data_IF_422050139196
#
_entry.id   IF_422050139196
#
_cell.length_a   1.000
_cell.length_b   1.000
_cell.length_c   1.000
_cell.angle_alpha   90.00
_cell.angle_beta   90.00
_cell.angle_gamma   90.00
#
_symmetry.space_group_name_H-M   'P 1'
#
loop_
_entity.id
_entity.type
_entity.pdbx_description
1 polymer ?
#
# COMPACT_ATOMS: atom_id res chain seq x y z
N UNK A 1 -41.46 52.52 -26.10
CA UNK A 1 -42.46 51.71 -26.86
C UNK A 1 -42.38 50.90 -27.53
N UNK A 2 -42.45 49.37 -27.90
CA UNK A 2 -42.14 48.53 -28.58
C UNK A 2 -43.36 47.75 -29.89
N UNK A 3 -43.12 47.63 -30.79
CA UNK A 3 -43.36 46.43 -31.57
C UNK A 3 -42.12 46.00 -32.38
N UNK A 4 -41.74 44.98 -33.15
CA UNK A 4 -42.69 43.38 -32.94
C UNK A 4 -42.89 43.75 -34.70
N UNK A 5 -42.54 42.49 -35.60
CA UNK A 5 -42.46 41.43 -35.05
C UNK A 5 -42.19 40.52 -36.50
N UNK A 6 -41.23 39.31 -36.53
CA UNK A 6 -41.63 38.41 -37.79
C UNK A 6 -40.07 37.94 -38.69
N UNK A 7 -39.35 37.44 -38.81
CA UNK A 7 -39.24 36.30 -39.64
C UNK A 7 -39.61 35.81 -41.07
N UNK A 8 -39.01 35.42 -41.91
CA UNK A 8 -37.97 34.16 -41.48
C UNK A 8 -37.32 34.06 -42.76
N UNK A 9 -36.20 33.35 -42.69
CA UNK A 9 -34.80 32.84 -43.97
C UNK A 9 -34.02 31.49 -44.10
N UNK A 10 -33.65 30.90 -44.83
CA UNK A 10 -32.73 30.23 -44.49
C UNK A 10 -32.30 29.97 -46.13
N UNK A 11 -31.15 28.33 -45.79
CA UNK A 11 -30.38 28.23 -47.56
C UNK A 11 -29.41 29.13 -47.76
N UNK A 12 -28.18 29.06 -48.57
CA UNK A 12 -27.86 27.84 -49.22
C UNK A 12 -26.61 27.72 -49.56
N UNK A 13 -25.62 26.66 -49.45
CA UNK A 13 -24.23 26.99 -50.49
C UNK A 13 -23.19 27.49 -49.77
N UNK A 14 -21.49 27.56 -49.47
CA UNK A 14 -20.71 26.57 -50.37
C UNK A 14 -19.69 26.60 -50.51
N UNK A 15 -18.68 25.98 -49.83
CA UNK A 15 -17.56 25.96 -49.57
C UNK A 15 -16.25 25.19 -51.23
N UNK A 16 -15.31 25.38 -51.48
CA UNK A 16 -14.26 25.20 -52.08
C UNK A 16 -14.42 24.88 -53.62
N UNK A 17 -13.56 25.57 -54.69
CA UNK A 17 -12.27 24.08 -54.91
C UNK A 17 -11.22 24.76 -55.84
N UNK A 18 -10.19 25.28 -55.49
CA UNK A 18 -8.52 25.00 -56.02
C UNK A 18 -7.85 24.33 -55.45
N UNK A 19 -7.47 23.65 -54.96
CA UNK A 19 -6.53 22.39 -55.69
C UNK A 19 -5.61 22.96 -56.29
N UNK A 20 -4.22 22.12 -55.39
CA UNK A 20 -3.49 21.82 -56.42
C UNK A 20 -2.58 20.44 -55.94
N UNK A 21 -2.96 19.32 -56.79
CA UNK A 21 -2.61 17.70 -56.55
C UNK A 21 -1.30 17.67 -57.72
N UNK A 22 -0.40 16.52 -57.82
CA UNK A 22 -0.21 15.96 -56.85
C UNK A 22 1.53 15.35 -56.90
N UNK A 23 2.05 13.79 -57.02
CA UNK A 23 1.66 12.98 -56.33
C UNK A 23 2.97 12.01 -55.88
N UNK A 24 2.67 10.81 -55.12
CA UNK A 24 3.75 9.65 -54.48
C UNK A 24 4.70 9.81 -53.98
N UNK A 25 5.36 9.01 -53.04
CA UNK A 25 4.42 7.19 -52.87
C UNK A 25 4.79 6.80 -51.46
N UNK A 26 4.00 5.85 -51.38
CA UNK A 26 4.15 4.53 -50.14
C UNK A 26 4.63 4.75 -49.29
N UNK A 27 4.56 4.26 -48.10
CA UNK A 27 2.78 3.81 -47.56
C UNK A 27 2.97 3.66 -46.47
N UNK A 28 2.76 2.56 -45.45
CA UNK A 28 1.21 2.70 -44.60
C UNK A 28 1.19 2.45 -43.09
N UNK A 29 0.18 3.20 -42.30
CA UNK A 29 -0.09 3.54 -40.86
C UNK A 29 -0.96 2.30 -40.51
N UNK A 30 0.07 1.12 -39.71
CA UNK A 30 -0.47 0.57 -38.61
C UNK A 30 0.03 0.54 -37.15
N UNK A 31 -0.12 0.67 -36.62
CA UNK A 31 -0.31 -0.12 -35.08
C UNK A 31 1.18 0.23 -34.57
N UNK A 32 1.20 0.89 -33.32
CA UNK A 32 2.04 1.24 -32.28
C UNK A 32 1.39 1.60 -30.93
N UNK A 33 0.47 0.97 -30.47
CA UNK A 33 0.57 0.02 -29.15
C UNK A 33 1.73 0.50 -28.01
N UNK A 34 0.60 1.04 -27.36
CA UNK A 34 1.43 1.43 -25.86
C UNK A 34 1.39 0.81 -25.24
N UNK A 35 2.78 0.05 -24.45
CA UNK A 35 3.03 -1.01 -24.15
C UNK A 35 3.06 -0.83 -22.25
N UNK A 36 1.92 -0.22 -21.58
CA UNK A 36 1.65 -0.18 -20.40
C UNK A 36 0.77 -1.38 -20.45
N UNK A 37 0.93 -2.85 -19.55
CA UNK A 37 0.12 -3.66 -18.57
C UNK A 37 -0.35 -3.05 -17.61
N UNK A 38 -1.93 -3.14 -17.51
CA UNK A 38 -2.72 -3.40 -18.70
C UNK A 38 -3.92 -2.84 -19.14
N UNK A 39 -4.73 -2.99 -19.59
CA UNK A 39 -6.15 -3.05 -19.97
C UNK A 39 -6.58 -1.55 -20.83
N UNK A 40 -7.61 -2.18 -21.19
CA UNK A 40 -8.44 -0.82 -22.42
C UNK A 40 -9.41 0.06 -21.78
N UNK A 41 -9.08 1.38 -22.36
CA UNK A 41 -10.05 2.35 -21.30
C UNK A 41 -10.19 3.06 -23.09
N UNK A 42 -11.76 3.24 -23.48
CA UNK A 42 -12.59 3.64 -24.31
C UNK A 42 -12.79 5.09 -23.48
N UNK A 43 -13.32 6.42 -24.79
CA UNK A 43 -13.47 7.52 -24.43
C UNK A 43 -14.93 7.45 -23.72
N UNK A 44 -15.68 8.64 -22.93
CA UNK A 44 -16.42 8.59 -22.38
C UNK A 44 -16.58 7.85 -20.94
N UNK A 45 -16.72 9.04 -19.81
CA UNK A 45 -16.98 8.42 -18.69
C UNK A 45 -16.06 9.43 -17.41
N UNK A 46 -17.30 10.46 -16.89
CA UNK A 46 -16.47 11.47 -15.89
C UNK A 46 -16.86 10.63 -14.23
N UNK A 47 -15.70 11.14 -13.58
CA UNK A 47 -15.57 10.56 -12.38
C UNK A 47 -15.20 9.38 -11.37
N UNK A 48 -13.90 9.13 -11.10
CA UNK A 48 -12.92 8.39 -10.80
C UNK A 48 -11.65 8.85 -9.54
N UNK A 49 -12.26 8.85 -8.56
CA UNK A 49 -10.91 9.70 -7.36
C UNK A 49 -9.96 8.29 -7.42
N UNK A 50 -9.08 8.30 -7.73
CA UNK A 50 -7.80 7.73 -7.12
C UNK A 50 -8.05 7.08 -5.64
N UNK A 51 -7.66 5.68 -5.63
CA UNK A 51 -8.09 5.02 -4.25
C UNK A 51 -6.58 5.49 -3.32
N UNK A 52 -6.72 6.00 -2.45
CA UNK A 52 -5.18 6.22 -1.28
C UNK A 52 -5.23 5.10 -0.97
N UNK A 53 -3.39 5.01 -0.94
CA UNK A 53 -2.72 3.99 -0.14
C UNK A 53 -3.17 3.84 1.46
N UNK A 54 -4.28 3.15 1.89
CA UNK A 54 -4.09 2.25 3.10
C UNK A 54 -2.67 1.26 2.90
N UNK A 55 -2.24 0.99 4.53
CA UNK A 55 -1.49 0.13 4.38
C UNK A 55 -2.31 -1.34 4.31
N UNK A 56 -2.74 -1.67 3.33
CA UNK A 56 -3.49 -2.76 3.09
C UNK A 56 -2.89 -3.37 1.71
N UNK A 57 -2.10 -2.77 1.11
CA UNK A 57 -1.10 -3.29 -0.32
C UNK A 57 0.10 -3.91 0.09
N UNK A 58 0.96 -3.04 1.37
CA UNK A 58 1.83 -3.48 1.26
C UNK A 58 2.00 -4.93 1.69
N UNK A 59 2.89 -5.69 1.41
CA UNK A 59 2.78 -7.37 2.02
C UNK A 59 3.56 -6.99 2.97
N UNK A 60 3.06 -7.86 4.33
CA UNK A 60 3.14 -8.01 5.49
C UNK A 60 4.95 -8.55 5.82
N UNK A 61 5.39 -9.42 4.82
CA UNK A 61 7.15 -9.36 4.93
C UNK A 61 7.90 -8.04 5.06
N UNK A 62 7.52 -7.46 3.85
CA UNK A 62 7.99 -5.67 3.40
C UNK A 62 8.01 -4.74 4.91
N UNK A 63 6.35 -5.29 5.43
CA UNK A 63 6.28 -3.81 6.26
C UNK A 63 7.03 -4.38 7.48
N UNK A 64 7.40 -5.74 7.67
CA UNK A 64 8.49 -5.68 8.82
C UNK A 64 9.53 -5.33 8.81
N UNK A 65 10.31 -5.58 7.23
CA UNK A 65 11.54 -5.07 6.61
C UNK A 65 11.52 -3.38 6.90
N UNK A 66 10.60 -2.98 6.18
CA UNK A 66 10.65 -1.36 6.58
C UNK A 66 10.62 -1.06 8.11
N UNK A 67 10.32 -1.52 9.09
CA UNK A 67 10.05 -0.99 10.08
C UNK A 67 11.28 -1.44 10.80
N UNK A 68 12.06 -2.74 10.45
CA UNK A 68 13.08 -3.08 11.18
C UNK A 68 14.58 -2.71 10.52
N UNK A 69 14.13 -2.00 9.70
CA UNK A 69 15.23 -1.07 8.76
C UNK A 69 15.33 0.20 9.51
N UNK A 70 14.48 1.17 9.76
CA UNK A 70 14.27 2.09 10.58
C UNK A 70 14.53 1.86 11.66
N UNK A 71 14.86 0.92 12.52
CA UNK A 71 15.29 0.47 13.84
C UNK A 71 16.73 0.24 13.88
N UNK A 72 16.90 0.03 12.88
CA UNK A 72 18.40 -0.34 12.18
C UNK A 72 19.41 1.39 12.16
N UNK A 73 18.63 1.81 10.94
CA UNK A 73 19.20 3.24 10.07
C UNK A 73 20.07 3.66 11.47
N UNK A 74 19.75 4.17 12.68
CA UNK A 74 19.88 5.08 13.60
C UNK A 74 21.15 4.29 14.31
N UNK A 75 21.87 3.16 13.86
CA UNK A 75 23.02 2.76 14.43
C UNK A 75 24.07 2.61 13.53
N UNK A 76 23.82 2.94 12.16
CA UNK A 76 24.87 3.35 11.04
C UNK A 76 25.25 4.61 10.75
N UNK A 77 23.71 6.10 10.51
CA UNK A 77 23.93 6.61 10.53
C UNK A 77 23.28 7.69 12.32
N UNK A 78 23.88 7.78 13.32
CA UNK A 78 23.24 8.37 14.39
C UNK A 78 22.66 9.54 14.19
N UNK A 79 23.04 10.49 13.22
CA UNK A 79 22.42 12.54 13.23
C UNK A 79 21.03 11.47 12.52
N UNK A 80 20.62 11.06 11.83
CA UNK A 80 19.67 10.68 10.64
C UNK A 80 18.42 10.84 11.95
N UNK A 81 17.16 12.02 11.56
CA UNK A 81 16.42 12.10 11.90
C UNK A 81 15.02 11.99 11.18
N UNK A 82 13.84 11.82 11.80
CA UNK A 82 12.68 11.28 10.83
C UNK A 82 12.38 10.08 10.08
N UNK A 83 13.50 9.42 9.69
CA UNK A 83 13.62 8.41 9.00
C UNK A 83 11.96 7.55 9.57
N UNK A 84 11.55 6.99 8.79
CA UNK A 84 10.01 6.57 9.32
C UNK A 84 9.51 5.66 8.02
N UNK A 85 8.77 4.38 8.96
CA UNK A 85 8.55 3.07 7.56
C UNK A 85 7.99 3.70 6.26
N UNK A 86 7.02 5.07 6.68
CA UNK A 86 6.13 5.12 5.21
C UNK A 86 6.93 6.09 3.72
N UNK A 87 8.63 6.08 4.60
CA UNK A 87 9.25 6.46 3.49
C UNK A 87 9.90 5.02 2.62
N UNK A 88 10.13 4.59 3.68
CA UNK A 88 10.91 2.90 2.45
C UNK A 88 9.79 2.36 1.84
N UNK A 89 8.03 2.19 2.36
CA UNK A 89 7.24 1.96 1.85
C UNK A 89 7.05 3.11 0.59
N UNK A 90 7.05 4.23 0.51
CA UNK A 90 6.73 5.32 -0.50
C UNK A 90 7.48 4.94 -2.04
N UNK A 91 8.78 4.41 -1.44
CA UNK A 91 9.95 4.16 -2.49
C UNK A 91 9.64 2.63 -3.13
N UNK A 92 9.72 1.77 -2.16
CA UNK A 92 9.33 0.76 -2.91
C UNK A 92 8.07 0.23 -3.39
N UNK A 93 7.16 1.19 -3.24
CA UNK A 93 5.77 1.44 -3.94
C UNK A 93 5.74 1.48 -5.33
N UNK A 94 6.80 2.54 -5.71
CA UNK A 94 7.12 3.25 -7.73
C UNK A 94 7.76 2.14 -7.46
N UNK A 95 9.06 1.64 -7.01
CA UNK A 95 10.52 0.95 -7.39
C UNK A 95 9.78 -0.63 -7.86
N UNK A 96 8.84 -1.28 -7.05
CA UNK A 96 8.93 -2.66 -7.34
C UNK A 96 7.10 -2.82 -6.72
N UNK A 97 6.05 -1.78 -6.52
CA UNK A 97 4.95 -2.20 -5.90
C UNK A 97 4.97 -2.94 -4.84
N UNK A 98 5.97 -2.73 -3.63
CA UNK A 98 6.80 -3.96 -2.63
C UNK A 98 6.88 -5.44 -2.84
N UNK A 99 7.41 -5.64 -4.25
CA UNK A 99 7.79 -6.99 -4.53
C UNK A 99 5.54 -7.66 -4.48
N UNK A 100 5.38 -7.44 -4.87
CA UNK A 100 3.98 -8.01 -5.47
C UNK A 100 3.82 -8.97 -6.34
N UNK A 101 3.19 -10.23 -6.04
CA UNK A 101 3.70 -11.12 -6.86
C UNK A 101 4.17 -12.01 -7.12
N UNK A 102 5.93 -11.93 -6.13
CA UNK A 102 6.64 -12.58 -5.34
C UNK A 102 6.51 -13.23 -4.45
N UNK A 103 7.37 -14.42 -3.89
CA UNK A 103 7.11 -14.92 -2.90
C UNK A 103 8.53 -14.35 -2.01
N UNK A 104 8.20 -14.10 -0.55
CA UNK A 104 8.98 -13.26 0.24
C UNK A 104 9.13 -14.48 1.29
N UNK A 105 10.14 -15.20 1.60
CA UNK A 105 10.83 -15.81 2.93
C UNK A 105 10.49 -14.88 3.75
N UNK A 106 10.13 -16.13 5.17
CA UNK A 106 10.66 -15.63 6.34
C UNK A 106 11.78 -14.73 6.40
N UNK A 107 12.96 -15.42 6.13
CA UNK A 107 14.80 -14.34 6.24
C UNK A 107 14.49 -13.57 5.49
N UNK A 108 13.72 -13.00 4.67
CA UNK A 108 12.99 -11.93 3.67
C UNK A 108 14.08 -12.34 2.11
N UNK A 109 14.14 -13.39 1.35
CA UNK A 109 14.63 -13.68 0.04
C UNK A 109 13.20 -13.53 -0.66
N UNK A 110 13.54 -12.25 -1.97
CA UNK A 110 12.03 -12.78 -2.76
C UNK A 110 12.58 -13.07 -3.96
N UNK A 111 11.34 -14.39 -3.97
CA UNK A 111 11.61 -14.75 -5.79
C UNK A 111 10.45 -14.73 -6.35
N UNK A 112 10.80 -14.45 -8.08
CA UNK A 112 12.15 -14.92 -8.40
C UNK A 112 12.44 -13.43 -8.47
N UNK A 113 13.71 -13.81 -8.57
CA UNK A 113 14.80 -12.25 -8.21
C UNK A 113 14.14 -11.24 -8.52
N UNK A 114 14.18 -9.61 -8.39
CA UNK A 114 13.40 -8.58 -8.92
C UNK A 114 14.60 -7.76 -9.78
N UNK A 115 13.94 -7.26 -11.25
CA UNK A 115 15.52 -6.65 -12.14
C UNK A 115 14.82 -6.16 -12.85
N UNK A 116 15.23 -4.81 -13.53
CA UNK A 116 14.95 -3.61 -14.07
C UNK A 116 15.32 -3.70 -15.64
N UNK A 117 15.11 -3.10 -16.26
CA UNK A 117 15.48 -2.95 -17.54
C UNK A 117 16.83 -2.60 -17.43
N UNK A 118 17.41 -3.22 -19.00
CA UNK A 118 19.01 -2.96 -19.04
C UNK A 118 19.18 -1.86 -19.44
N UNK A 119 20.20 -1.27 -18.46
CA UNK A 119 20.37 0.20 -18.47
C UNK A 119 21.11 0.55 -19.82
N UNK A 120 21.51 0.46 -21.03
CA UNK A 120 21.89 0.09 -22.54
C UNK A 120 21.79 1.37 -23.45
N UNK A 121 20.88 2.55 -22.54
CA UNK A 121 20.73 3.37 -23.55
C UNK A 121 19.64 3.43 -24.64
N UNK A 122 19.34 2.51 -24.67
CA UNK A 122 18.41 2.33 -25.58
C UNK A 122 16.71 2.97 -25.71
N UNK A 123 16.70 3.47 -24.50
CA UNK A 123 15.57 4.41 -24.12
C UNK A 123 14.27 3.58 -23.90
N UNK A 124 14.68 1.90 -23.75
CA UNK A 124 13.71 1.05 -22.82
C UNK A 124 13.94 1.88 -21.25
N UNK A 125 12.48 1.60 -20.70
CA UNK A 125 12.05 2.33 -19.35
C UNK A 125 12.41 3.56 -19.55
N UNK A 126 12.58 4.45 -20.42
CA UNK A 126 13.05 6.15 -20.37
C UNK A 126 14.27 6.16 -20.33
N UNK A 127 15.43 5.21 -20.46
CA UNK A 127 16.56 5.39 -20.07
C UNK A 127 17.20 5.47 -21.52
N UNK A 128 17.87 6.54 -21.53
CA UNK A 128 19.07 7.27 -23.01
C UNK A 128 20.39 7.01 -22.44
N UNK A 129 21.02 7.15 -21.24
CA UNK A 129 22.23 6.63 -20.75
C UNK A 129 22.69 5.19 -20.85
N UNK A 130 23.80 5.08 -21.23
CA UNK A 130 24.38 3.65 -21.05
C UNK A 130 25.37 3.98 -19.57
N UNK A 131 24.75 2.25 -19.05
CA UNK A 131 25.50 2.30 -17.41
C UNK A 131 26.07 0.96 -18.26
N UNK A 132 27.66 1.41 -17.89
CA UNK A 132 28.49 -0.25 -17.83
C UNK A 132 28.28 -1.08 -16.96
N UNK A 133 28.39 -2.17 -16.76
CA UNK A 133 28.29 -3.43 -15.92
C UNK A 133 29.50 -2.99 -14.64
N UNK A 134 29.44 -3.06 -13.31
CA UNK A 134 30.13 -2.92 -12.49
C UNK A 134 30.14 -3.66 -10.99
N UNK A 135 29.58 -5.04 -11.64
CA UNK A 135 29.59 -6.00 -10.94
C UNK A 135 30.15 -7.26 -11.00
N UNK A 136 29.85 -7.61 -12.73
CA UNK A 136 30.43 -9.00 -13.63
C UNK A 136 28.59 -9.72 -13.56
N UNK A 137 27.83 -8.95 -13.81
CA UNK A 137 26.65 -10.08 -13.14
C UNK A 137 26.34 -10.50 -12.21
N UNK A 138 26.76 -9.81 -11.06
CA UNK A 138 26.96 -10.70 -9.26
C UNK A 138 25.46 -10.62 -8.94
N UNK A 139 24.90 -9.04 -8.85
CA UNK A 139 23.13 -9.00 -8.67
C UNK A 139 22.52 -9.50 -9.41
N UNK A 140 22.73 -8.67 -11.05
CA UNK A 140 21.34 -8.08 -11.68
C UNK A 140 21.64 -9.14 -12.66
N UNK A 141 22.84 -10.36 -13.00
CA UNK A 141 22.28 -11.38 -13.73
C UNK A 141 23.03 -10.94 -15.44
N UNK A 142 23.73 -10.02 -15.95
CA UNK A 142 24.06 -9.95 -16.58
C UNK A 142 25.82 -8.87 -16.49
N UNK A 143 26.41 -9.16 -17.87
CA UNK A 143 27.54 -8.44 -17.69
C UNK A 143 27.11 -7.67 -19.00
N UNK A 144 26.32 -7.45 -19.94
CA UNK A 144 26.13 -6.80 -20.80
C UNK A 144 25.90 -4.85 -20.63
N UNK A 145 25.60 -4.27 -19.75
CA UNK A 145 25.70 -3.31 -18.52
C UNK A 145 24.62 -3.72 -17.85
N UNK A 146 24.43 -2.95 -16.61
CA UNK A 146 23.70 -2.72 -15.75
C UNK A 146 21.97 -2.56 -15.75
N UNK A 147 21.56 -3.25 -14.59
CA UNK A 147 19.71 -3.32 -14.66
C UNK A 147 19.55 -2.78 -12.73
N UNK A 148 18.57 -2.20 -12.34
CA UNK A 148 18.31 -2.13 -11.32
C UNK A 148 18.08 -3.14 -10.56
N UNK A 149 18.08 -3.22 -9.59
CA UNK A 149 18.10 -5.10 -8.39
C UNK A 149 17.29 -4.69 -6.98
N UNK A 150 16.59 -5.46 -6.70
CA UNK A 150 15.48 -5.91 -5.52
C UNK A 150 14.44 -4.89 -5.82
N UNK A 151 13.63 -5.09 -4.34
CA UNK A 151 12.58 -4.72 -4.25
C UNK A 151 12.65 -2.67 -4.23
N UNK A 152 14.11 -2.48 -4.12
CA UNK A 152 14.47 -0.93 -3.69
C UNK A 152 14.98 -0.66 -5.52
N UNK A 153 15.12 -1.22 -6.66
CA UNK A 153 15.96 -1.12 -7.37
C UNK A 153 17.24 -0.32 -7.86
N UNK A 154 18.02 -0.55 -7.09
CA UNK A 154 19.35 -0.79 -6.80
C UNK A 154 20.32 -0.86 -7.95
N UNK A 155 21.10 0.61 -8.18
CA UNK A 155 22.33 0.10 -9.24
C UNK A 155 23.25 -0.82 -8.22
N UNK A 156 23.79 -2.01 -9.05
CA UNK A 156 25.06 -2.82 -8.20
C UNK A 156 25.68 -1.59 -7.56
N UNK A 157 26.56 -0.75 -8.45
CA UNK A 157 28.13 0.08 -8.09
C UNK A 157 27.46 0.73 -6.87
N UNK A 158 25.80 1.02 -6.62
CA UNK A 158 25.60 1.79 -5.07
C UNK A 158 25.44 0.89 -4.20
N UNK A 159 24.53 -0.16 -4.45
CA UNK A 159 24.59 -1.43 -4.01
C UNK A 159 26.03 -1.86 -2.94
N UNK A 160 27.01 -1.91 -3.53
CA UNK A 160 28.42 -2.46 -2.83
C UNK A 160 28.58 -1.38 -2.03
N UNK A 161 28.43 0.26 -1.93
CA UNK A 161 28.78 1.09 -1.40
C UNK A 161 27.35 0.96 0.11
N UNK A 162 26.48 1.60 -0.14
CA UNK A 162 25.74 1.16 1.23
C UNK A 162 25.00 -0.13 1.72
N UNK A 163 25.29 -1.25 0.92
CA UNK A 163 24.98 -2.65 1.39
C UNK A 163 25.33 -3.28 2.90
N UNK A 164 24.32 -3.31 3.45
CA UNK A 164 24.85 -4.35 4.92
C UNK A 164 23.64 -5.24 5.11
N UNK A 165 24.44 -6.37 5.71
CA UNK A 165 23.23 -7.57 6.03
C UNK A 165 21.96 -7.18 7.25
N UNK A 166 20.93 -6.90 7.12
CA UNK A 166 19.74 -7.03 8.38
C UNK A 166 18.76 -8.14 8.23
N UNK A 167 19.39 -8.88 7.44
CA UNK A 167 18.50 -10.36 7.97
C UNK A 167 19.22 -11.23 8.98
N UNK A 168 20.23 -11.16 9.18
CA UNK A 168 21.43 -11.79 9.86
C UNK A 168 21.98 -13.38 9.73
N UNK A 169 21.90 -13.58 8.47
CA UNK A 169 22.36 -14.35 7.32
C UNK A 169 23.80 -14.70 7.43
N UNK A 170 24.29 -13.30 7.31
CA UNK A 170 26.06 -12.92 6.51
C UNK A 170 25.82 -12.82 5.32
N UNK A 171 25.45 -12.69 4.74
CA UNK A 171 24.79 -11.73 3.11
C UNK A 171 24.02 -10.57 3.33
N UNK A 172 24.83 -9.72 2.33
CA UNK A 172 24.21 -8.43 2.09
C UNK A 172 23.37 -8.31 0.63
N UNK A 173 22.40 -9.27 0.18
CA UNK A 173 21.95 -9.46 -0.92
C UNK A 173 20.76 -8.36 -1.26
N UNK A 174 20.69 -7.73 -2.34
CA UNK A 174 19.66 -6.80 -2.67
C UNK A 174 18.48 -7.32 -3.15
N UNK A 175 18.08 -8.20 -3.22
CA UNK A 175 17.00 -9.04 -2.80
C UNK A 175 16.58 -9.86 -1.87
N UNK A 176 17.06 -9.53 -0.75
CA UNK A 176 16.34 -9.40 0.67
C UNK A 176 15.97 -8.44 0.91
N UNK A 177 14.48 -8.56 1.60
CA UNK A 177 13.71 -7.89 1.77
C UNK A 177 14.19 -6.69 2.70
N UNK A 178 14.91 -7.28 4.03
CA UNK A 178 15.69 -6.67 5.06
C UNK A 178 16.45 -6.08 4.33
N UNK A 179 17.77 -6.14 4.10
CA UNK A 179 18.61 -5.86 3.43
C UNK A 179 18.63 -4.71 2.93
N UNK A 180 17.89 -5.04 1.57
CA UNK A 180 17.46 -3.90 0.52
C UNK A 180 16.81 -2.62 1.36
N UNK A 181 15.71 -2.94 2.70
CA UNK A 181 15.06 -2.02 3.18
C UNK A 181 16.26 -1.09 4.31
N UNK A 182 17.02 -1.89 4.86
CA UNK A 182 18.40 -1.06 5.48
C UNK A 182 19.16 0.11 4.52
N UNK A 183 19.02 -0.90 3.72
CA UNK A 183 20.61 0.05 1.78
C UNK A 183 19.30 0.98 1.74
N UNK A 184 18.16 1.05 1.81
CA UNK A 184 17.35 2.23 1.43
C UNK A 184 17.22 3.13 2.32
N UNK A 185 17.27 2.77 3.66
CA UNK A 185 17.39 3.91 4.77
C UNK A 185 18.93 4.34 5.16
N UNK A 186 19.88 3.76 4.70
CA UNK A 186 20.74 4.11 4.83
C UNK A 186 21.16 5.29 3.87
N UNK A 187 20.76 5.28 2.40
CA UNK A 187 21.07 6.05 0.85
C UNK A 187 20.24 7.08 1.17
N UNK A 188 19.19 7.19 1.99
CA UNK A 188 18.38 7.78 2.50
C UNK A 188 18.74 8.74 3.24
N UNK A 189 19.22 8.51 4.32
CA UNK A 189 20.06 9.58 5.60
C UNK A 189 21.10 10.19 5.11
N UNK A 190 22.15 9.60 4.41
CA UNK A 190 23.28 9.83 3.21
C UNK A 190 23.87 10.14 5.20
N UNK A 191 25.02 11.16 4.96
CA UNK A 191 25.47 11.69 5.97
C UNK A 191 24.95 12.73 7.14
N UNK A 192 23.58 12.41 7.40
CA UNK A 192 22.75 12.67 8.56
C UNK A 192 21.83 13.69 8.41
N UNK A 193 20.88 13.21 6.90
CA UNK A 193 19.76 14.20 7.21
C UNK A 193 18.58 13.90 7.93
N UNK A 194 17.95 15.33 8.27
CA UNK A 194 16.38 15.45 8.69
C UNK A 194 14.79 15.37 7.90
N UNK A 195 14.67 13.68 7.69
CA UNK A 195 13.87 13.27 6.72
C UNK A 195 11.94 13.81 7.52
N UNK A 196 12.25 14.73 8.49
CA UNK A 196 11.10 14.83 9.13
C UNK A 196 10.92 15.90 8.41
N UNK A 197 11.80 16.80 8.25
CA UNK A 197 12.00 18.14 7.33
C UNK A 197 11.61 17.91 5.66
N UNK A 198 10.23 18.36 5.14
CA UNK A 198 9.90 18.23 3.73
C UNK A 198 10.94 18.33 2.94
N UNK A 199 12.22 19.47 2.85
CA UNK A 199 13.18 20.09 1.85
C UNK A 199 14.44 19.27 1.98
N UNK A 200 14.50 18.37 3.35
CA UNK A 200 15.11 17.51 3.83
C UNK A 200 14.99 15.69 2.77
N UNK A 201 13.80 15.52 2.62
CA UNK A 201 12.97 14.68 2.38
C UNK A 201 13.06 14.45 1.14
N UNK A 202 12.62 15.69 0.14
CA UNK A 202 12.38 16.03 -1.24
C UNK A 202 14.37 15.75 -1.93
N UNK A 203 14.99 16.88 -1.13
CA UNK A 203 16.36 16.05 -1.59
C UNK A 203 16.80 14.78 -1.71
N UNK A 204 16.49 14.35 -0.96
CA UNK A 204 16.80 12.71 -0.46
C UNK A 204 16.54 11.71 -1.49
N UNK A 205 15.01 11.65 -1.98
CA UNK A 205 14.58 11.37 -3.20
C UNK A 205 14.90 11.90 -4.48
N UNK A 206 15.58 12.89 -4.22
CA UNK A 206 16.07 13.54 -5.60
C UNK A 206 17.36 12.50 -5.67
N UNK A 207 18.06 12.72 -4.90
CA UNK A 207 19.31 11.45 -4.60
C UNK A 207 19.30 10.59 -5.14
N UNK A 208 18.15 9.94 -5.14
CA UNK A 208 17.69 8.49 -5.24
C UNK A 208 17.07 8.21 -6.44
N UNK A 209 16.59 9.38 -7.03
CA UNK A 209 16.43 9.48 -8.72
C UNK A 209 16.00 11.05 -8.48
N UNK A 210 17.03 11.69 -9.84
CA UNK A 210 16.32 12.58 -10.52
C UNK A 210 15.48 13.14 -11.40
N UNK A 211 14.12 12.83 -10.90
CA UNK A 211 13.35 13.06 -11.53
C UNK A 211 12.55 13.89 -10.80
N UNK A 212 11.46 14.39 -11.03
CA UNK A 212 10.83 15.86 -10.15
C UNK A 212 9.52 14.97 -10.26
N UNK A 213 9.07 14.27 -11.23
CA UNK A 213 7.87 13.59 -10.93
C UNK A 213 8.02 11.89 -10.45
N UNK A 214 8.98 11.27 -10.30
CA UNK A 214 9.52 10.23 -9.37
C UNK A 214 9.49 11.13 -7.59
N UNK A 215 9.99 11.91 -7.44
CA UNK A 215 10.49 12.82 -6.33
C UNK A 215 8.91 12.95 -5.97
N UNK A 216 7.65 13.57 -6.70
CA UNK A 216 6.07 13.78 -6.55
C UNK A 216 5.58 12.42 -6.42
N UNK A 217 5.68 11.84 -6.97
CA UNK A 217 5.11 10.19 -6.77
C UNK A 217 5.50 9.61 -5.35
N UNK A 218 6.86 9.53 -5.37
CA UNK A 218 7.40 8.82 -3.95
C UNK A 218 6.55 9.79 -2.88
N UNK A 219 6.61 11.30 -2.74
CA UNK A 219 6.38 11.96 -1.76
C UNK A 219 4.64 11.90 -1.97
N UNK A 220 3.74 11.66 -2.01
CA UNK A 220 2.78 11.38 -2.47
C UNK A 220 2.02 10.04 -1.56
N UNK A 221 2.95 8.77 -2.13
CA UNK A 221 2.93 7.49 -1.13
C UNK A 221 3.11 7.96 0.04
N UNK A 222 4.28 8.22 0.30
CA UNK A 222 4.35 8.72 1.80
C UNK A 222 3.99 9.21 2.32
N UNK A 223 3.33 10.48 1.80
CA UNK A 223 2.19 11.03 2.95
C UNK A 223 0.73 10.81 2.89
N UNK A 224 0.46 9.45 1.82
CA UNK A 224 -0.60 8.56 2.45
C UNK A 224 -0.46 7.50 3.40
N UNK A 225 1.21 6.81 3.13
CA UNK A 225 1.36 5.83 4.47
C UNK A 225 1.57 6.67 5.45
N UNK A 226 2.01 7.67 5.57
CA UNK A 226 1.94 8.56 7.29
C UNK A 226 0.65 8.80 7.23
N UNK A 227 -0.01 8.81 6.83
CA UNK A 227 -1.75 9.03 7.62
C UNK A 227 -2.27 7.67 7.66
N UNK A 228 -2.09 7.03 7.18
CA UNK A 228 -2.33 5.18 7.55
C UNK A 228 -1.54 4.69 8.35
N UNK A 229 -0.71 5.35 8.58
CA UNK A 229 0.88 5.19 9.92
C UNK A 229 0.35 5.70 11.21
N UNK A 230 -0.44 6.74 11.18
CA UNK A 230 -0.85 8.26 12.15
C UNK A 230 -1.66 7.51 13.52
N UNK A 231 -1.40 7.23 14.68
CA UNK A 231 -2.31 6.70 15.50
C UNK A 231 -3.62 7.53 15.88
N UNK A 232 -4.50 7.35 16.12
CA UNK A 232 -5.93 7.71 15.97
C UNK A 232 -5.63 8.95 17.39
N UNK A 233 -6.70 9.78 17.56
CA UNK A 233 -6.70 11.00 18.54
C UNK A 233 -7.77 9.97 19.50
N UNK A 234 -7.26 9.42 20.99
CA UNK A 234 -7.77 8.97 21.85
C UNK A 234 -7.58 9.58 23.03
N UNK A 235 -7.53 10.92 23.13
CA UNK A 235 -7.53 11.88 24.28
C UNK A 235 -8.95 11.66 24.74
N UNK A 236 -10.35 12.18 24.23
CA UNK A 236 -11.48 11.67 24.90
C UNK A 236 -11.80 10.67 24.73
N UNK A 237 -11.59 9.58 24.31
CA UNK A 237 -11.61 8.05 24.59
C UNK A 237 -11.09 7.66 25.91
N UNK A 238 -11.97 7.00 26.94
CA UNK A 238 -11.64 6.69 28.24
C UNK A 238 -12.42 5.04 28.34
N UNK A 239 -12.10 4.59 29.63
CA UNK A 239 -13.25 3.53 30.04
C UNK A 239 -12.14 2.50 29.05
N UNK A 240 -13.56 1.52 29.51
CA UNK A 240 -13.34 0.12 28.66
C UNK A 240 -13.05 0.39 27.10
N UNK A 241 -14.04 1.63 26.57
CA UNK A 241 -13.53 1.70 25.14
C UNK A 241 -11.98 2.01 24.75
N UNK A 242 -11.24 2.70 25.16
CA UNK A 242 -9.93 3.28 25.64
C UNK A 242 -9.24 2.23 25.39
N UNK A 243 -9.43 1.18 26.34
CA UNK A 243 -8.55 -0.31 26.73
C UNK A 243 -8.51 -1.25 25.30
N UNK A 244 -10.20 -1.36 25.01
CA UNK A 244 -10.20 -1.94 23.83
C UNK A 244 -9.74 -1.52 22.74
N UNK A 245 -9.45 -0.17 22.15
CA UNK A 245 -8.58 0.17 21.12
C UNK A 245 -7.34 0.47 21.15
N UNK A 246 -6.58 0.39 22.28
CA UNK A 246 -5.40 -0.14 22.47
C UNK A 246 -4.73 -1.27 22.57
N UNK A 247 -5.51 -2.12 23.32
CA UNK A 247 -4.89 -3.21 22.84
C UNK A 247 -5.30 -3.82 21.43
N UNK A 248 -6.08 -3.48 20.56
CA UNK A 248 -5.96 -3.80 19.15
C UNK A 248 -4.81 -2.88 18.46
N UNK A 249 -4.73 -1.93 18.59
CA UNK A 249 -3.67 -0.87 18.07
C UNK A 249 -2.50 -1.23 19.00
N UNK A 250 -2.03 -2.21 19.64
CA UNK A 250 -1.31 -2.51 20.15
C UNK A 250 -0.25 -3.74 19.08
N UNK A 251 -1.37 -4.30 18.53
CA UNK A 251 -1.30 -5.55 17.28
C UNK A 251 -0.40 -5.28 16.05
N UNK A 252 -0.71 -4.20 15.79
CA UNK A 252 -0.94 -3.09 14.20
C UNK A 252 1.03 -3.93 14.00
N UNK A 253 0.50 -4.08 12.64
CA UNK A 253 2.16 -5.69 12.54
C UNK A 253 1.92 -6.81 12.60
N UNK A 254 0.94 -7.34 13.23
CA UNK A 254 1.09 -9.12 13.23
C UNK A 254 0.29 -9.48 12.09
N UNK A 255 0.77 -10.10 11.41
CA UNK A 255 -0.27 -10.75 10.26
C UNK A 255 -1.30 -11.26 10.45
N UNK A 256 -1.98 -11.30 9.18
CA UNK A 256 -3.55 -11.79 9.25
C UNK A 256 -3.39 -13.30 9.10
N UNK A 257 -3.74 -14.17 10.27
CA UNK A 257 -3.83 -15.80 9.89
C UNK A 257 -5.36 -16.23 9.89
N UNK A 258 -5.73 -16.74 9.06
CA UNK A 258 -7.18 -17.46 8.69
C UNK A 258 -7.66 -18.19 10.05
N UNK A 259 -8.21 -18.20 10.92
CA UNK A 259 -8.78 -18.72 11.76
C UNK A 259 -8.01 -18.52 13.15
N UNK A 260 -7.09 -17.32 13.12
CA UNK A 260 -6.21 -17.13 14.09
C UNK A 260 -6.55 -16.38 14.95
N UNK A 261 -5.91 -16.04 16.26
CA UNK A 261 -6.39 -15.16 17.52
C UNK A 261 -7.11 -15.82 18.36
N UNK A 262 -6.67 -15.64 19.70
CA UNK A 262 -7.78 -16.04 20.93
C UNK A 262 -7.43 -14.66 21.67
N UNK A 263 -8.33 -15.03 22.95
CA UNK A 263 -8.14 -14.02 24.01
C UNK A 263 -7.15 -13.94 24.60
N UNK A 264 -5.56 -14.57 24.67
CA UNK A 264 -4.60 -14.30 25.27
C UNK A 264 -3.61 -13.58 24.37
N UNK A 265 -3.36 -13.75 22.94
CA UNK A 265 -2.82 -13.06 22.10
C UNK A 265 -2.93 -13.88 20.45
N UNK A 266 -2.28 -13.56 19.50
CA UNK A 266 -1.85 -14.61 18.14
C UNK A 266 -1.69 -15.72 18.28
N UNK A 267 -2.30 -16.38 17.37
CA UNK A 267 -2.02 -18.01 17.23
C UNK A 267 -1.61 -18.31 15.60
N UNK A 268 -1.71 -20.10 15.55
CA UNK A 268 -1.32 -20.33 14.02
C UNK A 268 -3.20 -20.31 13.95
N UNK A 269 -3.71 -20.05 12.65
CA UNK A 269 -4.93 -20.56 12.22
C UNK A 269 -5.09 -22.02 11.79
N UNK A 270 -6.07 -21.98 11.09
CA UNK A 270 -6.01 -23.25 10.51
C UNK A 270 -6.33 -22.92 8.60
N UNK A 271 -6.29 -24.02 8.13
CA UNK A 271 -6.34 -24.19 6.32
C UNK A 271 -7.90 -24.07 6.54
N UNK A 272 -8.59 -23.77 5.13
CA UNK A 272 -8.18 -22.24 4.28
C UNK A 272 -9.02 -21.50 4.15
N UNK A 273 -8.76 -20.15 4.10
CA UNK A 273 -9.97 -18.46 3.88
C UNK A 273 -10.55 -19.21 2.12
N UNK A 274 -11.65 -18.63 1.84
CA UNK A 274 -12.29 -18.96 0.50
C UNK A 274 -11.59 -18.53 -0.26
N UNK A 275 -10.27 -18.24 -0.40
CA UNK A 275 -9.36 -17.02 -1.02
C UNK A 275 -8.67 -18.73 -1.66
N UNK A 276 -8.62 -19.97 -0.72
CA UNK A 276 -7.30 -20.67 -0.55
C UNK A 276 -5.91 -20.05 0.35
N UNK A 277 -5.69 -19.30 0.75
CA UNK A 277 -5.03 -19.17 1.97
C UNK A 277 -5.08 -19.52 3.39
N UNK A 278 -4.04 -20.46 3.72
CA UNK A 278 -3.97 -21.11 4.83
C UNK A 278 -3.44 -19.95 6.51
N UNK A 279 -3.70 -20.23 7.09
CA UNK A 279 -3.15 -19.63 8.37
C UNK A 279 -2.39 -20.86 9.25
N UNK A 280 -2.18 -21.98 9.00
CA UNK A 280 -1.19 -22.83 10.02
C UNK A 280 0.00 -22.75 10.47
N UNK A 281 0.58 -22.25 9.15
CA UNK A 281 1.96 -21.49 9.17
C UNK A 281 2.12 -20.12 10.18
N UNK A 282 0.90 -19.38 10.12
CA UNK A 282 1.04 -17.96 10.14
C UNK A 282 0.46 -17.40 11.40
N UNK A 283 1.60 -17.20 12.75
CA UNK A 283 1.24 -16.66 13.94
C UNK A 283 0.45 -15.20 13.56
N UNK A 284 -1.12 -15.04 13.90
CA UNK A 284 -1.50 -13.71 13.68
C UNK A 284 -3.23 -14.09 13.99
N UNK A 285 -4.04 -12.87 13.60
CA UNK A 285 -5.47 -12.78 14.10
C UNK A 285 -5.91 -12.92 12.41
N UNK A 286 -6.93 -13.69 12.63
CA UNK A 286 -8.35 -13.18 11.58
C UNK A 286 -9.18 -11.51 12.52
N UNK A 287 -9.93 -11.18 11.52
CA UNK A 287 -10.89 -10.47 11.80
C UNK A 287 -11.29 -10.31 13.35
N UNK A 288 -12.06 -11.30 13.24
CA UNK A 288 -12.99 -12.09 14.49
C UNK A 288 -12.54 -12.39 15.82
N UNK A 289 -11.15 -13.00 15.44
CA UNK A 289 -9.47 -13.10 16.47
C UNK A 289 -9.21 -11.83 16.60
N UNK A 290 -9.12 -10.26 16.30
CA UNK A 290 -8.73 -10.17 17.22
C UNK A 290 -9.24 -8.98 17.54
N UNK A 291 -10.81 -8.45 17.60
CA UNK A 291 -11.82 -8.44 18.15
C UNK A 291 -11.88 -9.28 19.29
N UNK A 292 -12.05 -10.69 19.73
CA UNK A 292 -12.20 -11.58 20.58
C UNK A 292 -10.25 -11.39 21.91
N UNK A 293 -9.12 -10.74 20.87
CA UNK A 293 -8.46 -10.58 22.18
C UNK A 293 -8.89 -9.33 22.42
N UNK A 294 -9.07 -7.91 21.86
CA UNK A 294 -9.07 -6.78 22.49
C UNK A 294 -10.25 -6.80 23.46
N UNK A 295 -11.38 -7.30 23.46
CA UNK A 295 -11.97 -7.14 23.98
C UNK A 295 -12.76 -8.20 25.22
N UNK A 296 -11.32 -9.44 25.08
CA UNK A 296 -11.27 -9.60 26.43
C UNK A 296 -10.23 -9.26 27.28
N UNK A 297 -9.76 -7.96 27.33
CA UNK A 297 -9.36 -7.19 28.26
C UNK A 297 -9.98 -6.15 29.28
N UNK A 298 -10.96 -6.46 28.32
CA UNK A 298 -11.75 -5.64 29.66
C UNK A 298 -12.94 -6.68 29.95
N UNK A 299 -13.08 -7.85 30.59
CA UNK A 299 -13.71 -9.08 30.49
C UNK A 299 -14.86 -9.70 29.12
N UNK A 300 -14.99 -8.97 28.42
CA UNK A 300 -16.09 -9.26 27.18
C UNK A 300 -15.63 -10.30 26.09
N UNK A 301 -16.16 -11.49 26.26
CA UNK A 301 -16.19 -12.73 25.59
C UNK A 301 -17.00 -12.84 24.24
N UNK A 302 -16.28 -12.20 23.15
CA UNK A 302 -17.05 -12.58 22.04
C UNK A 302 -16.99 -13.96 21.23
N UNK A 303 -17.65 -13.90 20.50
CA UNK A 303 -17.90 -14.49 19.91
C UNK A 303 -17.39 -15.14 18.65
N UNK A 304 -17.06 -16.67 17.94
CA UNK A 304 -15.83 -16.81 17.11
C UNK A 304 -15.76 -15.63 16.05
N UNK A 305 -17.08 -15.88 15.29
CA UNK A 305 -16.91 -15.61 13.93
C UNK A 305 -17.96 -13.85 13.91
N UNK A 306 -17.61 -13.18 12.91
CA UNK A 306 -18.08 -11.71 12.82
C UNK A 306 -19.55 -11.57 12.63
N UNK A 307 -20.33 -12.31 12.13
CA UNK A 307 -21.83 -12.38 11.76
C UNK A 307 -21.92 -12.70 13.52
N UNK A 308 -21.80 -13.44 14.25
CA UNK A 308 -22.22 -14.49 15.38
C UNK A 308 -21.70 -12.57 16.64
N UNK A 309 -21.04 -11.94 16.01
CA UNK A 309 -20.24 -10.96 17.03
C UNK A 309 -21.35 -9.67 16.92
N UNK A 310 -21.87 -9.55 15.53
CA UNK A 310 -22.94 -8.58 15.48
C UNK A 310 -24.41 -8.41 16.41
N UNK A 311 -24.48 -9.78 17.02
CA UNK A 311 -25.54 -9.82 17.97
C UNK A 311 -24.66 -9.85 19.39
N UNK A 312 -23.96 -9.46 19.84
CA UNK A 312 -23.07 -9.63 20.74
C UNK A 312 -23.26 -8.53 21.75
N UNK A 313 -24.15 -7.44 21.21
CA UNK A 313 -24.23 -6.26 21.31
C UNK A 313 -25.56 -5.30 20.85
N UNK A 314 -25.68 -3.99 21.75
CA UNK A 314 -26.78 -3.34 21.02
C UNK A 314 -26.42 -3.06 19.79
N UNK A 315 -26.94 -3.90 18.60
CA UNK A 315 -27.09 -3.53 17.09
C UNK A 315 -27.05 -2.04 16.79
N UNK A 316 -25.77 -1.81 15.89
CA UNK A 316 -26.11 -0.09 15.11
C UNK A 316 -26.46 -0.45 13.64
N UNK A 317 -27.79 -0.24 13.15
CA UNK A 317 -28.17 -0.34 11.39
C UNK A 317 -27.01 0.08 10.65
N UNK A 318 -27.18 0.21 9.32
CA UNK A 318 -26.39 0.60 8.69
C UNK A 318 -26.75 1.92 8.21
N UNK A 319 -28.13 1.62 8.23
CA UNK A 319 -29.46 2.89 7.93
C UNK A 319 -28.50 4.26 8.67
N UNK A 320 -28.30 4.29 10.19
CA UNK A 320 -27.83 5.39 10.98
C UNK A 320 -26.85 5.85 10.74
N UNK A 321 -25.77 5.58 9.35
CA UNK A 321 -25.11 5.95 8.90
C UNK A 321 -23.65 5.45 9.41
N UNK A 322 -22.62 6.50 9.18
CA UNK A 322 -21.10 6.31 9.89
C UNK A 322 -21.16 7.05 11.60
N UNK A 323 -21.46 8.02 11.27
CA UNK A 323 -21.91 8.69 12.53
C UNK A 323 -22.20 8.05 13.95
N UNK A 324 -23.19 7.12 13.64
CA UNK A 324 -24.11 6.74 14.59
C UNK A 324 -22.73 6.09 15.44
N UNK A 325 -21.91 5.81 14.99
CA UNK A 325 -20.25 4.72 15.70
C UNK A 325 -19.58 5.60 16.84
N UNK A 326 -19.07 5.37 17.84
CA UNK A 326 -18.43 5.57 18.92
C UNK A 326 -17.50 4.59 19.06
N UNK A 327 -16.07 5.38 19.53
CA UNK A 327 -14.88 4.54 19.79
C UNK A 327 -14.95 3.50 20.77
N UNK A 328 -14.79 2.33 20.18
CA UNK A 328 -14.97 0.93 20.92
C UNK A 328 -16.22 0.13 20.45
N UNK A 329 -16.79 1.06 19.69
CA UNK A 329 -18.21 -0.03 18.83
C UNK A 329 -17.33 -1.33 17.57
N UNK A 330 -18.22 -2.33 17.46
CA UNK A 330 -17.71 -3.11 16.31
C UNK A 330 -18.20 -2.56 14.74
N UNK A 331 -17.61 -2.74 13.81
CA UNK A 331 -17.97 -2.39 12.45
C UNK A 331 -17.88 -3.76 11.89
N UNK A 332 -19.15 -3.79 10.95
CA UNK A 332 -19.50 -4.60 10.13
C UNK A 332 -19.19 -4.95 8.69
N UNK A 333 -19.08 -5.98 7.93
CA UNK A 333 -19.16 -5.57 6.23
C UNK A 333 -19.75 -6.97 6.15
N UNK A 334 -20.57 -7.02 4.71
CA UNK A 334 -21.32 -8.13 4.59
C UNK A 334 -21.79 -8.54 3.37
N UNK A 335 -21.64 -9.76 2.63
CA UNK A 335 -22.05 -9.90 0.80
C UNK A 335 -23.40 -9.20 0.67
N UNK A 336 -24.34 -9.09 1.89
CA UNK A 336 -26.03 -8.92 1.48
C UNK A 336 -25.66 -7.20 2.70
N UNK A 337 -25.94 -6.54 2.44
CA UNK A 337 -26.01 -5.26 3.76
C UNK A 337 -27.74 -5.43 4.13
N UNK A 338 -27.42 -5.38 5.71
CA UNK A 338 -29.16 -5.89 5.90
C UNK A 338 -29.47 -7.14 6.35
N UNK A 339 -28.39 -8.59 5.69
CA UNK A 339 -28.40 -9.69 6.32
C UNK A 339 -27.20 -9.99 7.08
N UNK A 340 -27.79 -9.86 8.46
CA UNK A 340 -25.98 -10.49 9.51
C UNK A 340 -25.63 -11.44 9.48
N UNK A 341 -26.35 -12.45 8.92
CA UNK A 341 -25.58 -14.44 8.63
C UNK A 341 -24.58 -14.28 7.81
N UNK A 342 -24.57 -12.57 6.65
CA UNK A 342 -23.93 -12.56 5.31
C UNK A 342 -22.69 -11.66 5.80
N UNK A 343 -22.36 -11.51 7.30
CA UNK A 343 -21.29 -10.99 7.51
C UNK A 343 -20.13 -11.44 6.98
N UNK A 344 -19.06 -10.92 6.51
CA UNK A 344 -17.70 -11.51 6.67
C UNK A 344 -16.55 -10.85 6.92
N UNK A 345 -16.35 -9.63 7.53
CA UNK A 345 -15.73 -8.88 7.68
C UNK A 345 -16.31 -8.02 9.37
N UNK A 346 -15.56 -8.23 10.32
CA UNK A 346 -15.38 -7.44 11.50
C UNK A 346 -14.22 -6.30 11.80
N UNK A 347 -14.18 -4.94 11.87
CA UNK A 347 -12.95 -4.10 13.17
C UNK A 347 -13.47 -3.44 13.97
N UNK A 348 -12.37 -2.54 14.80
CA UNK A 348 -13.27 -1.65 16.15
C UNK A 348 -12.94 -0.21 15.31
N UNK A 349 -14.13 0.40 15.60
CA UNK A 349 -13.75 1.65 15.70
C UNK A 349 -13.29 2.78 16.46
N UNK A 350 -11.94 3.27 16.00
CA UNK A 350 -11.50 4.25 16.56
C UNK A 350 -11.63 5.63 16.64
N UNK A 351 -12.70 5.90 15.64
CA UNK A 351 -13.34 7.13 15.89
C UNK A 351 -12.75 7.68 14.33
N UNK A 352 -13.00 9.47 14.55
CA UNK A 352 -12.59 10.16 13.02
C UNK A 352 -12.82 9.38 11.88
N UNK A 353 -13.63 8.11 11.62
CA UNK A 353 -14.18 7.52 10.14
C UNK A 353 -12.94 6.70 9.98
N UNK A 354 -11.99 5.96 11.29
CA UNK A 354 -11.04 4.63 10.92
C UNK A 354 -11.63 3.55 11.86
N UNK A 355 -10.90 2.89 11.70
CA UNK A 355 -11.36 1.26 12.29
C UNK A 355 -9.69 0.23 12.58
N UNK A 356 -9.40 -0.02 13.44
CA UNK A 356 -8.48 -0.92 13.59
C UNK A 356 -8.69 -2.36 13.42
N UNK A 357 -8.04 -3.08 12.40
CA UNK A 357 -8.66 -4.41 11.79
C UNK A 357 -7.42 -5.08 11.80
N UNK A 358 -8.02 -6.79 11.13
CA UNK A 358 -6.74 -7.68 10.84
C UNK A 358 -8.04 -7.79 9.37
N UNK A 359 -8.02 -7.23 8.39
CA UNK A 359 -8.80 -7.79 7.09
C UNK A 359 -8.96 -8.94 6.15
N UNK A 360 -7.69 -9.07 5.63
CA UNK A 360 -7.94 -10.45 4.73
C UNK A 360 -6.32 -10.86 4.58
N UNK A 361 -6.17 -11.92 4.42
CA UNK A 361 -4.59 -13.05 4.14
C UNK A 361 -3.91 -12.47 3.24
N UNK A 362 -2.45 -12.42 3.87
CA UNK A 362 -1.33 -11.36 2.96
C UNK A 362 -1.38 -9.62 3.25
N UNK A 363 -2.70 -9.33 4.59
CA UNK A 363 -2.03 -7.84 4.79
C UNK A 363 -1.41 -8.09 6.35
N UNK A 364 -1.93 -6.83 7.25
CA UNK A 364 -1.39 -6.99 8.71
C UNK A 364 -2.82 -6.48 9.62
N UNK A 365 -3.09 -6.69 10.83
CA UNK A 365 -3.50 -5.67 11.59
C UNK A 365 -2.72 -3.95 11.31
N UNK A 366 -3.95 -3.40 10.93
CA UNK A 366 -3.60 -1.89 10.62
C UNK A 366 -4.86 -0.68 11.34
N UNK A 367 -4.62 0.26 11.02
CA UNK A 367 -5.70 1.06 10.39
C UNK A 367 -6.04 1.07 9.38
N UNK A 368 -7.65 1.00 8.85
CA UNK A 368 -7.91 1.19 7.59
C UNK A 368 -9.28 2.62 7.65
N UNK A 369 -9.92 3.33 6.76
CA UNK A 369 -10.96 4.06 6.99
C UNK A 369 -12.16 2.66 6.94
N UNK A 370 -13.35 3.44 7.65
CA UNK A 370 -14.27 2.62 7.37
C UNK A 370 -15.36 3.01 5.91
N UNK A 371 -14.58 3.23 4.75
CA UNK A 371 -14.60 3.58 3.70
C UNK A 371 -14.06 2.57 3.12
N UNK A 372 -12.79 2.09 3.40
CA UNK A 372 -11.95 1.30 2.58
C UNK A 372 -12.28 -0.46 2.56
N UNK A 373 -13.78 -0.75 2.56
CA UNK A 373 -14.22 -1.85 2.42
C UNK A 373 -15.87 -2.08 2.05
N UNK A 374 -16.18 -1.87 0.79
CA UNK A 374 -17.84 -2.03 0.41
C UNK A 374 -18.38 -3.23 1.38
N UNK A 375 -19.57 -2.79 1.16
CA UNK A 375 -20.72 -3.56 2.22
C UNK A 375 -20.82 -3.04 3.94
N UNK A 376 -20.87 -1.86 3.43
CA UNK A 376 -20.82 -1.31 5.14
C UNK A 376 -22.34 -2.18 6.06
N UNK A 377 -22.41 -2.79 6.88
CA UNK A 377 -23.62 -3.77 7.56
C UNK A 377 -23.54 -2.59 9.05
N UNK A 378 -23.59 -1.32 8.84
CA UNK A 378 -23.29 -0.69 10.46
C UNK A 378 -22.19 -1.62 11.31
N UNK A 379 -22.67 -1.55 12.75
CA UNK A 379 -21.89 -1.78 13.90
C UNK A 379 -22.69 -2.72 14.72
N UNK A 380 -22.01 -2.43 16.13
CA UNK A 380 -22.51 -3.22 17.30
C UNK A 380 -21.66 -2.32 18.56
N UNK A 381 -22.01 -2.07 19.79
CA UNK A 381 -22.30 -1.19 21.35
C UNK A 381 -21.98 -2.39 21.70
N UNK A 382 -21.05 -2.59 22.72
CA UNK A 382 -21.09 -3.20 23.65
C UNK A 382 -20.50 -3.00 25.02
N UNK A 383 -20.30 -1.62 25.32
CA UNK A 383 -19.64 -0.41 26.12
C UNK A 383 -20.75 0.56 26.22
#
# INVERSE_FOLDING_TARGET
MRPARRRLGRWGCGVVLLLFAAVCCAAPVPNAINAYVALKSGAQGAGGIAEGGTAADIPPRMLTAYKQAVQLAGRYVPECRGMRWPILAGIAKVESHHAIGRTIAAGGDIRPKIYGVLLNGSGAGGNTTLFPDTDNGRWDGTQSGERAVGPFQFLPSTWEQIGKDASGDKSADPHNADDAALGAALYLCGNGRNLAQRAQLTAAIWQYNHSSEYVANVLGWIDQYTAAAKDPDLKNVSGKARTVIEAALSQRGVPYSWGGGTTKGPSSGICCSPSGKSGTSIKGYDCSGLTRYAYAKVGIRLPRTAAAQAGAGQRIPASLGKGALKPGDLVFYAYAPGRDATIHHVGIYVGGGQMVNAARPGTVVRLDAVDAMSGYAGGARLL
#
